data_IF_398768685073
#
_entry.id   IF_398768685073
#
_cell.length_a   1.000
_cell.length_b   1.000
_cell.length_c   1.000
_cell.angle_alpha   90.00
_cell.angle_beta   90.00
_cell.angle_gamma   90.00
#
_symmetry.space_group_name_H-M   'P 1'
#
loop_
_entity.id
_entity.type
_entity.pdbx_description
1 polymer ?
#
# COMPACT_ATOMS: atom_id res chain seq x y z
N UNK A 1 3.62 11.39 -36.30
CA UNK A 1 2.36 11.68 -35.93
C UNK A 1 0.96 10.99 -36.00
N UNK A 2 0.01 9.87 -35.21
CA UNK A 2 -0.50 9.17 -36.08
C UNK A 2 -1.70 10.26 -35.36
N UNK A 3 -3.00 10.79 -36.75
CA UNK A 3 -3.78 11.70 -36.33
C UNK A 3 -5.05 10.73 -35.59
N UNK A 4 -5.47 10.95 -34.12
CA UNK A 4 -6.15 11.27 -33.51
C UNK A 4 -7.36 11.61 -34.44
N UNK A 5 -8.17 10.25 -34.96
CA UNK A 5 -9.62 10.81 -35.55
C UNK A 5 -10.62 11.22 -34.34
N UNK A 6 -11.13 12.49 -34.47
CA UNK A 6 -12.49 13.00 -33.29
C UNK A 6 -13.51 11.85 -33.44
N UNK A 7 -13.27 11.10 -32.15
CA UNK A 7 -14.18 10.40 -32.20
C UNK A 7 -15.00 10.98 -31.07
N UNK A 8 -16.73 11.86 -31.75
CA UNK A 8 -17.43 12.28 -30.77
C UNK A 8 -17.92 11.45 -29.01
N UNK A 9 -17.10 11.11 -28.53
CA UNK A 9 -16.81 10.00 -27.65
C UNK A 9 -18.22 10.87 -26.62
N UNK A 10 -18.66 10.09 -26.09
CA UNK A 10 -19.51 10.33 -24.33
C UNK A 10 -18.35 10.17 -24.09
N UNK A 11 -18.53 11.52 -22.33
CA UNK A 11 -17.28 11.47 -21.63
C UNK A 11 -16.92 10.27 -20.86
N UNK A 12 -15.43 9.57 -21.34
CA UNK A 12 -14.31 8.42 -20.70
C UNK A 12 -14.96 8.76 -19.45
N UNK A 13 -15.86 7.52 -18.07
CA UNK A 13 -15.71 7.31 -17.10
C UNK A 13 -14.59 6.44 -16.44
N UNK A 14 -13.89 6.74 -15.41
CA UNK A 14 -12.67 6.20 -14.90
C UNK A 14 -13.23 6.05 -13.67
N UNK A 15 -12.88 4.90 -12.45
CA UNK A 15 -13.33 4.91 -11.32
C UNK A 15 -11.49 4.61 -11.09
N UNK A 16 -11.34 5.44 -9.85
CA UNK A 16 -10.19 5.56 -9.85
C UNK A 16 -9.49 5.83 -8.17
N UNK A 17 -8.73 5.55 -7.50
CA UNK A 17 -8.31 5.90 -6.29
C UNK A 17 -6.95 6.61 -6.51
N UNK A 18 -6.66 7.72 -7.67
CA UNK A 18 -5.41 8.37 -7.54
C UNK A 18 -5.43 9.43 -6.99
N UNK A 19 -5.01 10.21 -6.08
CA UNK A 19 -5.23 11.83 -5.80
C UNK A 19 -5.21 12.52 -6.79
N UNK A 20 -5.80 13.98 -6.40
CA UNK A 20 -6.54 14.97 -7.42
C UNK A 20 -5.00 15.43 -8.51
N UNK A 21 -4.20 15.79 -8.00
CA UNK A 21 -2.93 15.91 -9.01
C UNK A 21 -2.77 14.92 -10.14
N UNK A 22 -2.57 13.92 -9.84
CA UNK A 22 -2.28 12.77 -10.61
C UNK A 22 -3.45 13.06 -11.97
N UNK A 23 -4.91 12.91 -11.53
CA UNK A 23 -5.88 12.68 -12.03
C UNK A 23 -6.06 13.95 -13.01
N UNK A 24 -5.78 15.35 -12.51
CA UNK A 24 -6.21 16.14 -12.81
C UNK A 24 -5.13 16.51 -14.07
N UNK A 25 -3.86 16.32 -13.78
CA UNK A 25 -2.95 16.72 -14.79
C UNK A 25 -3.55 15.79 -15.65
N UNK A 26 -3.33 14.48 -16.17
CA UNK A 26 -3.17 13.15 -16.56
C UNK A 26 -4.54 12.94 -17.37
N UNK A 27 -5.85 13.69 -17.02
CA UNK A 27 -7.08 14.10 -17.36
C UNK A 27 -7.44 15.11 -18.70
N UNK A 28 -6.66 16.28 -17.90
CA UNK A 28 -6.66 17.75 -18.62
C UNK A 28 -5.65 17.36 -20.08
N UNK A 29 -4.14 16.77 -19.71
CA UNK A 29 -3.51 15.97 -20.75
C UNK A 29 -3.97 15.52 -21.95
N UNK A 30 -4.55 14.60 -21.47
CA UNK A 30 -5.65 13.42 -22.32
C UNK A 30 -7.01 14.08 -23.20
N UNK A 31 -7.43 15.44 -22.32
CA UNK A 31 -8.37 15.65 -23.09
C UNK A 31 -7.75 16.93 -24.19
N UNK A 32 -6.88 17.29 -23.87
CA UNK A 32 -6.16 18.16 -24.87
C UNK A 32 -5.41 17.51 -25.99
N UNK A 33 -4.82 16.24 -25.89
CA UNK A 33 -5.02 15.48 -26.92
C UNK A 33 -5.05 15.31 -27.78
N UNK A 34 -6.38 14.54 -27.08
CA UNK A 34 -7.96 13.94 -27.83
C UNK A 34 -9.01 14.51 -28.60
N UNK A 35 -9.14 15.52 -27.41
CA UNK A 35 -10.65 16.18 -27.27
C UNK A 35 -11.87 15.46 -26.77
N UNK A 36 -11.18 14.00 -26.02
CA UNK A 36 -12.57 13.34 -25.16
C UNK A 36 -12.07 13.82 -23.83
N UNK A 37 -13.29 14.74 -23.09
CA UNK A 37 -13.46 14.37 -21.74
C UNK A 37 -13.38 13.16 -21.17
N UNK A 38 -12.74 13.44 -19.69
CA UNK A 38 -13.02 12.66 -18.87
C UNK A 38 -14.03 12.68 -17.67
N UNK A 39 -14.34 11.52 -16.74
CA UNK A 39 -15.02 11.91 -15.57
C UNK A 39 -14.37 10.79 -14.42
N UNK A 40 -13.95 11.45 -13.50
CA UNK A 40 -13.13 11.11 -12.37
C UNK A 40 -13.70 10.50 -11.09
N UNK A 41 -14.48 8.98 -11.07
CA UNK A 41 -15.23 8.62 -9.97
C UNK A 41 -13.91 8.58 -9.04
N UNK A 42 -14.03 9.04 -8.13
CA UNK A 42 -12.54 8.65 -6.90
C UNK A 42 -13.44 7.88 -5.98
N UNK A 43 -12.81 6.59 -5.78
CA UNK A 43 -12.93 6.12 -4.69
C UNK A 43 -11.62 5.41 -4.00
N UNK A 44 -11.73 4.70 -2.81
CA UNK A 44 -10.89 3.98 -2.28
C UNK A 44 -10.76 2.11 -3.35
N UNK A 45 -9.43 1.83 -3.16
CA UNK A 45 -8.83 0.97 -4.40
C UNK A 45 -9.98 -0.26 -3.93
N UNK A 46 -10.38 -0.82 -2.48
CA UNK A 46 -11.65 -2.13 -1.68
C UNK A 46 -12.73 -1.11 -2.75
N UNK A 47 -12.83 -0.18 -2.42
CA UNK A 47 -14.38 0.71 -2.54
C UNK A 47 -14.51 0.43 -4.27
N UNK A 48 -13.50 0.80 -4.78
CA UNK A 48 -13.83 0.56 -6.82
C UNK A 48 -13.83 -1.02 -6.93
N UNK A 49 -13.41 -1.47 -6.36
CA UNK A 49 -13.96 -3.08 -6.49
C UNK A 49 -14.86 -3.32 -6.52
N UNK A 50 -15.68 -3.08 -5.06
CA UNK A 50 -16.82 -3.41 -4.61
C UNK A 50 -17.90 -2.60 -5.35
N UNK A 51 -17.51 -1.37 -6.02
CA UNK A 51 -18.45 -0.74 -6.73
C UNK A 51 -18.67 -1.71 -8.27
N UNK A 52 -17.97 -1.68 -8.88
CA UNK A 52 -17.46 -2.74 -10.16
C UNK A 52 -18.66 -3.82 -10.21
N UNK A 53 -18.07 -4.85 -9.07
CA UNK A 53 -18.68 -5.81 -8.49
C UNK A 53 -20.46 -5.56 -8.79
N UNK A 54 -21.03 -4.40 -7.72
CA UNK A 54 -22.44 -4.40 -7.62
C UNK A 54 -22.97 -3.75 -8.85
N UNK A 55 -22.11 -3.27 -9.65
CA UNK A 55 -22.77 -2.45 -10.76
C UNK A 55 -22.64 -2.92 -12.12
N UNK A 56 -21.84 -4.21 -12.01
CA UNK A 56 -22.03 -5.45 -13.27
C UNK A 56 -22.77 -5.29 -14.23
N UNK A 57 -23.42 -5.48 -13.85
CA UNK A 57 -25.31 -5.99 -14.78
C UNK A 57 -25.86 -4.54 -15.55
N UNK A 58 -25.19 -3.54 -14.66
CA UNK A 58 -25.86 -2.13 -15.59
C UNK A 58 -24.27 -1.04 -15.19
N UNK A 59 -22.95 -1.70 -16.34
CA UNK A 59 -22.19 -1.21 -15.86
C UNK A 59 -22.47 0.58 -16.77
N UNK A 60 -21.37 1.55 -15.86
CA UNK A 60 -21.33 2.78 -16.32
C UNK A 60 -20.05 3.59 -16.31
N UNK A 61 -19.17 2.46 -16.58
CA UNK A 61 -18.19 2.97 -16.16
C UNK A 61 -17.32 2.02 -17.45
N UNK A 62 -16.15 3.02 -17.94
CA UNK A 62 -15.23 2.66 -18.84
C UNK A 62 -13.54 1.80 -18.13
N UNK A 63 -13.26 2.53 -17.12
CA UNK A 63 -12.06 2.07 -16.73
C UNK A 63 -12.05 1.77 -15.18
N UNK A 64 -10.92 0.96 -14.68
CA UNK A 64 -10.68 0.83 -13.78
C UNK A 64 -9.28 1.54 -13.53
N UNK A 65 -8.47 2.45 -12.57
CA UNK A 65 -7.31 2.94 -12.75
C UNK A 65 -6.69 2.92 -11.35
N UNK A 66 -6.02 2.41 -11.00
CA UNK A 66 -5.20 2.05 -9.80
C UNK A 66 -4.06 1.29 -9.54
N UNK A 67 -3.11 1.55 -7.88
CA UNK A 67 -2.03 1.61 -8.27
C UNK A 67 -1.55 -0.39 -7.92
N UNK A 68 -2.54 -0.85 -7.54
CA UNK A 68 -2.44 -2.43 -6.83
C UNK A 68 -2.79 -3.37 -8.20
N UNK A 69 -1.79 -3.86 -8.37
CA UNK A 69 -2.24 -4.96 -9.67
C UNK A 69 -3.16 -6.09 -8.87
N UNK A 70 -3.22 -6.42 -7.24
CA UNK A 70 -3.81 -7.46 -6.83
C UNK A 70 -5.14 -7.05 -7.13
N UNK A 71 -5.53 -5.53 -7.14
CA UNK A 71 -6.93 -5.16 -7.12
C UNK A 71 -7.49 -5.92 -8.63
N UNK A 72 -6.32 -5.76 -9.41
CA UNK A 72 -6.97 -6.01 -11.04
C UNK A 72 -7.00 -7.72 -11.21
N UNK A 73 -6.48 -8.49 -10.26
CA UNK A 73 -6.14 -9.85 -10.51
C UNK A 73 -7.98 -9.96 -9.87
N UNK A 74 -8.26 -9.42 -9.03
CA UNK A 74 -9.49 -9.50 -8.38
C UNK A 74 -10.58 -9.46 -8.88
N UNK A 75 -10.53 -8.15 -9.86
CA UNK A 75 -11.85 -7.54 -11.24
C UNK A 75 -11.92 -9.33 -11.90
N UNK A 76 -10.36 -9.29 -12.41
CA UNK A 76 -9.76 -10.50 -13.25
C UNK A 76 -10.65 -11.93 -13.28
N UNK A 77 -10.37 -12.03 -11.76
CA UNK A 77 -10.68 -13.31 -11.12
C UNK A 77 -12.57 -13.17 -11.34
N UNK A 78 -13.09 -11.83 -11.09
CA UNK A 78 -14.66 -12.07 -10.74
C UNK A 78 -15.13 -11.60 -12.62
N UNK A 79 -14.29 -11.67 -14.01
CA UNK A 79 -14.96 -11.51 -15.00
C UNK A 79 -15.53 -10.45 -15.66
N UNK A 80 -14.88 -9.36 -14.61
CA UNK A 80 -15.29 -7.78 -14.95
C UNK A 80 -14.18 -6.84 -15.77
N UNK A 81 -13.20 -7.61 -16.32
CA UNK A 81 -12.05 -6.51 -17.08
C UNK A 81 -12.46 -7.33 -18.62
N UNK A 82 -12.16 -6.44 -19.46
CA UNK A 82 -12.31 -6.59 -20.88
C UNK A 82 -10.68 -6.67 -21.31
N UNK A 83 -10.28 -7.78 -22.50
CA UNK A 83 -8.45 -7.71 -22.74
C UNK A 83 -8.55 -6.79 -23.70
N UNK A 84 -7.44 -5.77 -23.77
CA UNK A 84 -6.93 -4.82 -24.39
C UNK A 84 -5.31 -4.89 -24.92
N UNK A 85 -5.33 -4.94 -26.40
CA UNK A 85 -3.93 -4.89 -27.13
C UNK A 85 -3.23 -4.00 -27.27
N UNK A 86 -2.41 -3.55 -26.61
CA UNK A 86 -1.49 -2.46 -26.23
C UNK A 86 -0.56 -2.48 -27.80
N UNK A 87 -0.58 -0.79 -28.56
CA UNK A 87 -0.14 -0.78 -29.53
C UNK A 87 1.10 -0.22 -29.54
N UNK A 88 1.46 0.82 -28.40
CA UNK A 88 2.89 1.62 -28.28
C UNK A 88 3.54 0.54 -27.97
N UNK A 89 4.85 0.70 -28.69
CA UNK A 89 6.03 0.33 -28.52
C UNK A 89 7.39 0.55 -27.42
N UNK A 90 8.26 -0.48 -26.96
CA UNK A 90 9.16 0.18 -26.81
C UNK A 90 8.95 0.00 -24.87
N UNK A 91 7.59 -0.48 -24.68
CA UNK A 91 7.75 -0.91 -22.85
C UNK A 91 8.43 -2.40 -22.72
N UNK A 92 9.03 -2.47 -21.65
CA UNK A 92 9.87 -3.46 -21.24
C UNK A 92 8.45 -4.82 -20.72
N UNK A 93 9.15 -6.33 -20.78
CA UNK A 93 8.18 -6.68 -20.04
C UNK A 93 8.14 -6.66 -19.04
N UNK A 94 8.77 -6.02 -18.17
CA UNK A 94 9.29 -6.55 -16.58
C UNK A 94 10.24 -5.15 -16.18
N UNK A 95 9.55 -5.00 -14.74
CA UNK A 95 10.27 -3.88 -14.13
C UNK A 95 10.57 -4.74 -12.89
N UNK A 96 11.80 -4.93 -12.64
CA UNK A 96 12.74 -5.81 -11.64
C UNK A 96 12.26 -7.02 -12.06
N UNK A 97 11.91 -7.92 -10.90
CA UNK A 97 10.95 -9.03 -11.37
C UNK A 97 9.54 -9.14 -11.51
N UNK A 98 8.87 -8.27 -12.10
CA UNK A 98 7.83 -7.95 -12.43
C UNK A 98 7.17 -7.72 -13.81
N UNK A 99 6.20 -8.70 -13.84
CA UNK A 99 5.65 -8.34 -15.20
C UNK A 99 4.98 -6.92 -14.82
N UNK A 100 4.90 -6.17 -16.29
CA UNK A 100 4.46 -5.16 -16.30
C UNK A 100 2.87 -4.79 -16.88
N UNK A 101 2.76 -5.88 -17.77
CA UNK A 101 1.46 -5.69 -18.34
C UNK A 101 0.79 -7.67 -17.72
N UNK A 102 -0.38 -7.56 -17.68
CA UNK A 102 -1.16 -8.93 -17.13
C UNK A 102 -0.71 -10.00 -18.77
N UNK A 103 -0.20 -11.00 -18.48
CA UNK A 103 -0.09 -11.92 -19.81
C UNK A 103 -1.50 -12.17 -20.54
N UNK A 104 -2.20 -12.44 -19.80
CA UNK A 104 -3.39 -12.37 -20.83
C UNK A 104 -4.58 -11.07 -21.21
N UNK A 105 -3.60 -10.32 -20.88
CA UNK A 105 -4.05 -8.72 -21.58
C UNK A 105 -5.20 -8.12 -20.64
N UNK A 106 -5.80 -8.30 -19.47
CA UNK A 106 -6.54 -7.73 -19.28
C UNK A 106 -6.48 -6.51 -18.48
N UNK A 107 -4.69 -6.33 -18.32
CA UNK A 107 -4.97 -4.91 -17.46
C UNK A 107 -3.19 -4.80 -18.09
N UNK A 108 -3.42 -3.40 -17.77
CA UNK A 108 -1.74 -2.85 -18.15
C UNK A 108 -1.05 -1.82 -17.50
N UNK A 109 0.38 -2.06 -17.11
CA UNK A 109 1.05 -1.54 -16.41
C UNK A 109 1.45 0.06 -16.95
N UNK A 110 1.40 0.90 -16.45
CA UNK A 110 1.96 2.97 -16.95
C UNK A 110 2.62 3.17 -16.28
N UNK A 111 3.43 2.63 -14.72
CA UNK A 111 4.08 3.37 -14.09
C UNK A 111 4.44 1.90 -12.82
N UNK A 112 5.64 1.94 -12.76
CA UNK A 112 6.21 0.82 -11.58
C UNK A 112 6.56 2.12 -9.98
N UNK A 113 6.06 1.50 -9.06
CA UNK A 113 6.15 1.81 -7.81
C UNK A 113 6.59 0.73 -6.85
N UNK A 114 7.21 1.66 -6.28
CA UNK A 114 8.13 0.76 -4.35
C UNK A 114 7.40 1.13 -3.30
N UNK A 115 7.46 0.54 -2.09
CA UNK A 115 7.30 0.90 -0.74
C UNK A 115 8.51 1.17 -0.20
N UNK A 116 8.17 2.38 1.01
CA UNK A 116 9.39 2.29 1.85
C UNK A 116 9.16 3.46 2.89
N UNK A 117 10.00 4.64 3.32
CA UNK A 117 10.04 5.32 4.43
C UNK A 117 10.06 6.41 4.02
N UNK A 118 9.17 7.33 4.02
CA UNK A 118 9.48 8.76 4.14
C UNK A 118 9.52 9.16 5.23
N UNK A 119 10.35 10.26 5.80
CA UNK A 119 10.56 11.38 6.87
C UNK A 119 10.66 12.60 6.71
N UNK A 120 10.21 13.65 7.79
CA UNK A 120 10.71 14.68 7.72
C UNK A 120 11.66 15.38 8.52
N UNK A 121 12.71 15.66 7.41
CA UNK A 121 14.12 15.92 8.00
C UNK A 121 14.00 17.16 8.70
N UNK A 122 13.07 18.42 9.41
CA UNK A 122 13.29 19.27 10.07
C UNK A 122 12.24 18.87 11.81
N UNK A 123 11.72 17.93 11.50
CA UNK A 123 10.67 17.28 12.68
C UNK A 123 11.77 16.04 13.11
N UNK A 124 12.80 15.24 12.45
CA UNK A 124 13.45 14.32 12.91
C UNK A 124 14.67 14.78 13.55
N UNK A 125 15.30 16.27 13.52
CA UNK A 125 16.43 17.42 13.69
C UNK A 125 15.60 17.77 15.52
N UNK A 126 14.80 18.10 15.28
CA UNK A 126 13.36 18.78 16.02
C UNK A 126 13.50 17.62 17.07
N UNK A 127 13.41 16.74 17.04
CA UNK A 127 12.87 15.41 17.81
C UNK A 127 14.22 14.54 18.40
N UNK A 128 15.38 15.00 17.64
CA UNK A 128 16.38 14.25 18.18
C UNK A 128 16.70 12.99 17.63
N UNK A 129 15.63 12.22 16.40
CA UNK A 129 15.54 11.33 15.86
C UNK A 129 16.52 10.90 14.73
N UNK A 130 17.01 9.84 14.96
CA UNK A 130 18.06 8.74 13.84
C UNK A 130 16.98 9.04 12.17
N UNK A 131 17.71 8.95 11.16
CA UNK A 131 17.50 9.05 10.08
C UNK A 131 16.99 7.05 10.11
N UNK A 132 15.80 6.67 9.36
CA UNK A 132 15.40 5.16 9.50
C UNK A 132 16.06 4.91 7.81
N UNK A 133 16.16 4.10 7.60
CA UNK A 133 16.89 2.88 6.28
C UNK A 133 16.55 1.85 6.23
N UNK A 134 15.48 1.09 7.26
CA UNK A 134 14.86 -0.08 7.26
C UNK A 134 14.02 -0.52 8.10
N UNK A 135 13.04 -1.61 7.57
CA UNK A 135 11.92 -2.01 8.65
C UNK A 135 12.19 -1.58 9.88
N UNK A 136 13.01 -2.74 10.39
CA UNK A 136 13.47 -2.66 11.66
C UNK A 136 14.23 -1.46 12.89
N UNK A 137 14.44 -0.69 12.09
CA UNK A 137 14.59 0.96 12.65
C UNK A 137 13.29 1.24 13.21
N UNK A 138 12.10 1.54 12.62
CA UNK A 138 11.08 1.92 13.28
C UNK A 138 10.06 1.12 14.60
N UNK A 139 11.00 -0.23 14.53
CA UNK A 139 10.52 -1.12 15.77
C UNK A 139 11.28 -0.29 17.01
N UNK A 140 12.19 0.36 17.12
CA UNK A 140 13.12 1.31 17.79
C UNK A 140 12.49 1.87 18.74
N UNK A 141 12.57 2.16 20.32
CA UNK A 141 11.58 2.81 21.15
C UNK A 141 11.54 4.10 20.79
N UNK A 142 13.01 4.40 20.34
CA UNK A 142 12.94 5.90 19.72
C UNK A 142 11.75 6.47 18.90
N UNK A 143 11.05 5.64 18.48
CA UNK A 143 10.39 5.97 17.46
C UNK A 143 8.81 6.20 17.63
N UNK A 144 8.65 5.33 18.91
CA UNK A 144 7.25 5.45 19.71
C UNK A 144 6.84 6.82 19.29
N UNK A 145 5.24 6.90 18.94
CA UNK A 145 4.34 7.71 18.32
C UNK A 145 4.66 8.79 17.50
N UNK A 146 6.25 8.24 16.89
CA UNK A 146 6.56 9.37 15.16
C UNK A 146 6.20 8.69 14.85
N UNK A 147 5.57 7.35 13.99
CA UNK A 147 5.47 6.61 12.83
C UNK A 147 3.55 6.73 12.84
N UNK A 148 3.41 6.96 11.60
CA UNK A 148 1.92 7.07 10.50
C UNK A 148 1.98 6.18 9.56
N UNK A 149 0.85 5.18 9.41
CA UNK A 149 0.78 4.50 8.22
C UNK A 149 -0.74 4.46 7.65
N UNK A 150 -1.43 3.89 7.00
CA UNK A 150 -2.93 3.66 6.63
C UNK A 150 -3.15 2.34 6.97
N UNK A 151 -4.34 1.73 6.82
CA UNK A 151 -5.02 0.75 6.81
C UNK A 151 -5.09 0.02 5.49
N UNK A 152 -4.40 -0.99 5.32
CA UNK A 152 -4.81 -1.64 4.08
C UNK A 152 -6.17 -1.88 3.39
N UNK A 153 -6.96 -2.22 4.83
CA UNK A 153 -9.01 -2.65 3.89
C UNK A 153 -8.79 -1.48 3.47
N UNK A 154 -8.44 0.07 3.48
CA UNK A 154 -8.77 1.46 3.07
C UNK A 154 -8.07 1.88 1.54
N UNK A 155 -6.64 1.24 1.55
CA UNK A 155 -5.43 1.30 0.04
C UNK A 155 -5.37 0.16 -0.05
N UNK A 156 -5.62 -0.21 -1.64
CA UNK A 156 -4.68 -1.01 -2.06
C UNK A 156 -2.89 -1.21 -1.84
N UNK A 157 -2.56 0.47 -2.22
CA UNK A 157 -1.00 0.72 -1.87
C UNK A 157 -0.99 -0.31 -0.56
N UNK A 158 -1.43 0.16 0.49
CA UNK A 158 -1.18 -0.12 2.04
C UNK A 158 -1.18 -1.62 2.21
N UNK A 159 -2.38 -2.49 1.18
CA UNK A 159 -2.22 -3.90 1.12
C UNK A 159 -0.95 -4.31 0.60
N UNK A 160 -0.73 -3.75 -0.18
CA UNK A 160 1.11 -4.19 -1.02
C UNK A 160 1.80 -4.30 -0.23
N UNK A 161 1.99 -3.21 0.60
CA UNK A 161 3.06 -2.52 1.02
C UNK A 161 3.06 -3.71 2.87
N UNK A 162 1.83 -3.99 2.95
CA UNK A 162 2.12 -4.75 4.20
C UNK A 162 2.35 -6.55 3.62
N UNK A 163 1.77 -6.72 2.31
CA UNK A 163 2.30 -7.83 1.52
C UNK A 163 3.35 -8.18 1.55
N UNK A 164 3.95 -6.76 0.89
CA UNK A 164 5.65 -6.89 0.38
C UNK A 164 5.94 -7.78 1.92
N UNK A 165 6.17 -7.18 2.63
CA UNK A 165 6.97 -7.29 4.51
C UNK A 165 6.62 -8.87 4.80
N UNK A 166 5.22 -9.64 4.45
CA UNK A 166 4.71 -10.74 4.68
C UNK A 166 5.47 -11.97 3.93
N UNK A 167 5.57 -11.37 2.50
CA UNK A 167 6.10 -12.28 1.37
C UNK A 167 7.76 -12.02 1.69
N UNK A 168 8.35 -11.03 1.99
CA UNK A 168 10.05 -11.43 2.36
C UNK A 168 10.57 -11.67 3.34
N UNK A 169 9.61 -11.61 4.65
CA UNK A 169 9.87 -11.72 5.72
C UNK A 169 9.63 -13.22 6.41
N UNK A 170 8.64 -13.82 5.61
CA UNK A 170 7.41 -14.85 5.70
C UNK A 170 5.98 -14.19 6.70
N UNK A 171 5.11 -15.18 6.68
CA UNK A 171 4.12 -14.58 7.50
C UNK A 171 4.14 -14.25 8.95
N UNK A 172 4.81 -15.37 9.95
CA UNK A 172 4.89 -15.30 11.75
C UNK A 172 5.75 -14.09 12.21
N UNK A 173 7.06 -13.77 10.88
CA UNK A 173 8.07 -12.77 11.28
C UNK A 173 7.69 -11.71 10.56
N UNK A 174 6.46 -11.36 9.43
CA UNK A 174 6.15 -10.29 8.85
C UNK A 174 5.65 -9.32 9.55
N UNK A 175 4.54 -10.13 10.13
CA UNK A 175 3.40 -10.40 10.94
C UNK A 175 3.66 -9.41 12.29
N UNK A 176 5.08 -10.06 13.11
CA UNK A 176 5.78 -10.18 14.40
C UNK A 176 5.89 -8.49 14.06
N UNK A 177 6.93 -7.97 13.04
CA UNK A 177 7.67 -6.82 12.40
C UNK A 177 6.62 -5.67 12.50
N UNK A 178 5.33 -6.30 11.64
CA UNK A 178 4.16 -5.13 11.49
C UNK A 178 3.55 -4.60 12.71
N UNK A 179 3.29 -5.96 13.80
CA UNK A 179 3.01 -5.60 15.19
C UNK A 179 3.82 -4.38 15.66
N UNK A 180 5.55 -4.93 15.64
CA UNK A 180 5.86 -4.44 16.84
C UNK A 180 6.33 -2.76 15.86
N UNK A 181 6.36 -2.39 14.79
CA UNK A 181 6.23 -1.34 14.11
C UNK A 181 5.03 -0.48 14.55
N UNK A 182 3.97 -1.19 14.29
CA UNK A 182 2.46 -0.53 14.42
C UNK A 182 2.81 -0.05 16.09
N UNK A 183 3.22 -0.52 16.70
CA UNK A 183 3.48 -0.31 18.31
C UNK A 183 4.01 1.04 18.03
N UNK A 184 4.59 1.70 17.48
CA UNK A 184 5.18 3.46 17.32
C UNK A 184 4.64 3.84 16.70
N UNK A 185 3.27 3.50 16.28
CA UNK A 185 2.50 4.57 15.57
C UNK A 185 2.12 5.68 16.03
N UNK A 186 1.83 7.15 15.93
CA UNK A 186 1.30 8.23 16.61
C UNK A 186 -0.15 8.08 15.84
N UNK A 187 -0.86 7.28 14.63
CA UNK A 187 -1.34 7.51 13.98
C UNK A 187 -1.60 6.32 12.75
N UNK A 188 -3.14 5.82 12.36
CA UNK A 188 -3.26 5.02 11.25
C UNK A 188 -4.60 6.12 10.24
N UNK A 189 -4.14 6.43 9.28
CA UNK A 189 -4.58 7.18 8.46
C UNK A 189 -5.50 6.94 7.39
N UNK A 190 -6.71 7.17 7.31
CA UNK A 190 -7.83 7.25 6.52
C UNK A 190 -7.66 6.51 5.43
N UNK A 191 -7.04 7.25 4.77
CA UNK A 191 -6.12 6.82 3.04
C UNK A 191 -4.84 6.84 2.93
N UNK A 192 -3.67 6.28 2.47
CA UNK A 192 -2.72 6.29 1.72
C UNK A 192 -1.60 7.94 1.72
N UNK A 193 -2.93 8.68 1.41
CA UNK A 193 -2.08 10.33 0.54
C UNK A 193 -2.46 11.04 1.96
N UNK A 194 -2.87 10.81 2.99
CA UNK A 194 -2.73 11.20 4.60
C UNK A 194 -1.79 10.36 5.04
N UNK A 195 -0.80 10.08 4.80
CA UNK A 195 0.10 9.83 4.98
C UNK A 195 1.56 10.41 4.67
N UNK A 196 1.65 10.91 3.81
CA UNK A 196 2.17 11.82 3.84
C UNK A 196 2.11 13.49 3.92
N UNK A 197 0.57 13.87 3.87
CA UNK A 197 0.19 15.47 4.45
C UNK A 197 0.61 15.38 5.96
N UNK A 198 0.51 14.15 6.85
CA UNK A 198 1.46 13.94 8.19
C UNK A 198 1.76 14.27 8.75
N UNK A 199 3.73 13.74 7.33
CA UNK A 199 5.10 13.94 7.16
C UNK A 199 4.83 15.60 7.02
N UNK A 200 4.63 15.71 5.95
CA UNK A 200 4.40 17.15 5.09
C UNK A 200 4.26 18.19 6.38
N UNK A 201 3.29 18.16 6.82
CA UNK A 201 3.09 19.03 7.94
C UNK A 201 3.52 18.78 9.40
N UNK A 202 4.40 17.83 9.98
CA UNK A 202 5.39 17.22 10.83
C UNK A 202 4.16 16.68 11.78
N UNK A 203 2.70 16.67 11.81
CA UNK A 203 1.89 16.09 12.88
C UNK A 203 2.80 14.47 13.35
N UNK A 204 3.52 13.86 12.57
CA UNK A 204 4.49 12.58 13.01
C UNK A 204 5.43 13.10 11.75
N UNK A 205 6.69 12.36 12.59
CA UNK A 205 7.96 12.76 11.49
C UNK A 205 8.55 11.41 10.70
N UNK A 206 7.61 10.45 10.44
CA UNK A 206 7.82 9.49 9.62
C UNK A 206 6.82 8.73 9.07
N UNK A 207 6.92 8.23 8.24
CA UNK A 207 5.73 7.54 7.26
C UNK A 207 5.98 6.60 6.49
N UNK A 208 4.94 5.30 6.63
CA UNK A 208 4.82 4.24 5.99
C UNK A 208 4.18 4.34 4.22
N UNK A 209 5.16 4.61 3.32
CA UNK A 209 4.44 5.17 2.12
C UNK A 209 4.90 4.41 0.63
N UNK A 210 3.91 4.81 -0.43
CA UNK A 210 4.64 4.36 -1.72
C UNK A 210 5.63 5.67 -1.73
N UNK A 211 6.59 5.36 -2.97
CA UNK A 211 7.62 5.42 -3.13
C UNK A 211 7.07 7.14 -3.72
N UNK A 212 6.27 7.36 -4.50
CA UNK A 212 6.18 8.69 -5.28
C UNK A 212 5.37 9.51 -4.34
N UNK A 213 4.54 9.17 -3.38
CA UNK A 213 4.75 10.15 -2.23
C UNK A 213 5.62 11.11 -1.61
N UNK A 214 6.41 10.54 -1.04
CA UNK A 214 8.04 10.98 -0.84
C UNK A 214 8.66 11.67 -1.79
N UNK A 215 8.79 11.33 -2.78
CA UNK A 215 9.31 11.72 -4.56
C UNK A 215 8.48 13.23 -4.60
N UNK A 216 7.20 13.20 -4.93
CA UNK A 216 6.74 14.14 -5.08
C UNK A 216 6.36 15.49 -3.97
N UNK A 217 6.62 15.16 -2.91
CA UNK A 217 6.67 15.77 -1.64
C UNK A 217 7.88 16.81 -1.68
N UNK A 218 9.20 15.90 -1.92
CA UNK A 218 10.82 16.12 -2.08
C UNK A 218 10.51 17.59 -3.17
N UNK A 219 9.94 16.40 -4.36
CA UNK A 219 10.17 17.39 -5.58
C UNK A 219 9.47 18.92 -5.64
N UNK A 220 8.48 18.80 -4.61
CA UNK A 220 7.32 20.01 -4.03
C UNK A 220 7.91 20.69 -2.96
N UNK A 221 9.16 20.57 -3.07
CA UNK A 221 9.81 21.41 -1.91
C UNK A 221 9.49 21.38 -0.59
N UNK A 222 8.63 20.39 0.32
CA UNK A 222 8.60 19.92 1.26
C UNK A 222 10.07 19.55 1.86
N UNK A 223 9.98 19.86 3.64
CA UNK A 223 11.66 19.10 4.12
C UNK A 223 11.80 18.10 5.05
N UNK A 224 11.36 16.78 3.21
CA UNK A 224 11.59 15.46 3.81
C UNK A 224 12.53 14.93 3.05
N UNK A 225 12.53 13.84 2.95
CA UNK A 225 13.32 12.37 2.03
C UNK A 225 12.43 11.25 2.13
N UNK A 226 13.14 10.07 1.41
CA UNK A 226 12.41 8.83 1.06
C UNK A 226 13.72 7.76 0.92
N UNK A 227 13.25 6.72 1.44
CA UNK A 227 14.00 5.63 1.16
C UNK A 227 13.25 4.42 1.18
N UNK A 228 13.93 3.06 -0.17
CA UNK A 228 13.35 1.93 -0.03
C UNK A 228 14.47 1.44 0.41
N UNK A 229 13.68 0.35 2.09
CA UNK A 229 14.10 -0.75 2.57
C UNK A 229 14.91 -1.90 1.83
N UNK A 230 15.57 -2.77 2.26
CA UNK A 230 16.04 -3.74 1.63
C UNK A 230 14.91 -4.88 1.33
N UNK A 231 14.09 -5.04 2.17
CA UNK A 231 12.90 -5.84 1.82
C UNK A 231 11.68 -4.86 1.19
N UNK A 232 11.47 -4.47 0.08
CA UNK A 232 10.59 -4.17 -0.90
C UNK A 232 10.56 -4.63 -1.85
N UNK A 233 9.76 -4.47 -2.87
CA UNK A 233 9.06 -4.69 -4.38
C UNK A 233 8.99 -3.63 -5.49
N UNK A 234 9.65 -3.86 -6.80
CA UNK A 234 8.76 -2.71 -7.61
C UNK A 234 7.32 -3.91 -7.93
N UNK A 235 6.29 -2.83 -7.74
CA UNK A 235 5.22 -3.20 -9.12
C UNK A 235 4.33 -2.45 -9.55
N UNK A 236 3.88 -2.90 -10.69
CA UNK A 236 3.08 -2.14 -11.77
C UNK A 236 2.19 -1.14 -11.35
N UNK A 237 1.49 -0.25 -11.57
CA UNK A 237 0.30 0.40 -11.12
C UNK A 237 -0.51 0.55 -12.50
N UNK A 238 -1.52 -0.13 -12.48
CA UNK A 238 -2.21 -0.38 -13.64
C UNK A 238 -3.28 0.34 -13.93
N UNK A 239 -3.61 0.43 -15.09
CA UNK A 239 -5.58 0.44 -16.03
C UNK A 239 -5.93 -0.52 -16.85
N UNK A 240 -6.81 -0.94 -16.20
CA UNK A 240 -7.79 -1.84 -17.26
C UNK A 240 -9.39 -1.14 -17.79
N UNK A 241 -9.62 -1.91 -19.16
CA UNK A 241 -10.96 -1.30 -19.61
C UNK A 241 -12.13 -2.11 -18.80
N UNK A 242 -13.14 -1.69 -18.41
CA UNK A 242 -14.26 -2.92 -17.63
C UNK A 242 -14.91 -3.65 -18.50
N UNK A 243 -15.46 -4.65 -18.26
CA UNK A 243 -16.41 -5.31 -19.38
C UNK A 243 -17.63 -4.64 -19.54
N UNK A 244 -18.20 -4.68 -21.00
CA UNK A 244 -18.92 -3.98 -21.21
C UNK A 244 -19.15 -2.05 -20.76
N UNK A 245 -17.66 -1.71 -21.20
CA UNK A 245 -17.31 -0.50 -20.90
C UNK A 245 -18.26 0.17 -22.12
N UNK A 246 -18.89 1.61 -21.97
CA UNK A 246 -19.42 2.27 -23.01
C UNK A 246 -19.08 2.87 -23.65
N UNK A 247 -17.72 3.22 -23.82
CA UNK A 247 -17.07 3.59 -24.36
C UNK A 247 -15.35 3.36 -24.79
N UNK A 248 -15.56 1.80 -24.98
CA UNK A 248 -14.26 1.43 -25.02
C UNK A 248 -13.19 1.35 -25.73
N UNK A 249 -13.82 2.11 -27.29
CA UNK A 249 -12.54 2.70 -28.14
C UNK A 249 -12.29 4.37 -27.11
N UNK A 250 -12.41 4.84 -26.60
CA UNK A 250 -11.98 6.43 -25.54
C UNK A 250 -11.14 5.64 -24.44
N UNK A 251 -11.72 4.71 -24.08
CA UNK A 251 -10.64 3.83 -22.65
C UNK A 251 -9.23 3.10 -23.37
N UNK A 252 -9.72 2.80 -24.62
CA UNK A 252 -8.36 2.58 -25.41
C UNK A 252 -7.09 3.49 -26.15
N UNK A 253 -7.72 4.49 -26.64
CA UNK A 253 -7.21 5.60 -26.64
C UNK A 253 -6.62 6.36 -25.04
N UNK A 254 -6.96 6.11 -24.30
CA UNK A 254 -6.25 6.28 -22.57
C UNK A 254 -5.32 5.52 -22.27
N UNK A 255 -5.37 4.52 -22.67
CA UNK A 255 -4.49 3.08 -22.24
C UNK A 255 -3.11 3.68 -23.32
N UNK A 256 -3.74 3.98 -24.60
CA UNK A 256 -2.32 4.47 -25.64
C UNK A 256 -1.61 5.74 -25.10
N UNK A 257 -2.16 6.76 -24.68
CA UNK A 257 -2.13 8.29 -24.52
C UNK A 257 -1.22 7.93 -22.82
N UNK A 258 -1.37 7.05 -22.28
CA UNK A 258 -0.79 7.00 -20.65
C UNK A 258 0.80 6.15 -21.00
N UNK A 259 0.89 5.57 -22.56
CA UNK A 259 2.03 4.90 -22.34
C UNK A 259 2.59 5.24 -23.47
N UNK A 260 2.35 6.15 -24.52
CA UNK A 260 3.04 7.37 -25.26
C UNK A 260 4.29 7.79 -24.56
N UNK A 261 5.08 8.85 -25.67
CA UNK A 261 5.77 9.27 -24.79
C UNK A 261 5.71 10.28 -23.70
N UNK A 262 4.60 11.65 -24.32
CA UNK A 262 3.75 12.21 -23.88
C UNK A 262 3.11 12.00 -22.29
N UNK A 263 2.40 10.73 -22.49
CA UNK A 263 1.59 10.30 -21.23
C UNK A 263 3.02 9.82 -19.81
N UNK A 264 4.22 9.55 -20.35
CA UNK A 264 5.09 8.95 -19.49
C UNK A 264 5.59 10.14 -19.04
N UNK A 265 6.08 11.22 -19.82
CA UNK A 265 6.83 12.23 -19.25
C UNK A 265 5.93 13.02 -18.37
N UNK A 266 4.68 13.01 -18.12
CA UNK A 266 3.96 13.47 -17.34
C UNK A 266 3.71 12.65 -16.01
N UNK A 267 4.54 11.67 -16.09
CA UNK A 267 4.87 10.72 -14.65
C UNK A 267 5.89 11.55 -14.02
N UNK A 268 6.84 11.91 -14.84
CA UNK A 268 7.97 13.37 -13.96
C UNK A 268 7.14 14.34 -13.76
N UNK A 269 6.33 14.87 -13.35
CA UNK A 269 5.82 16.11 -13.07
C UNK A 269 5.97 15.58 -11.54
N UNK A 270 6.28 17.18 -10.88
CA UNK A 270 6.51 17.17 -9.14
C UNK A 270 5.62 16.84 -8.54
N UNK A 271 4.39 16.67 -8.61
CA UNK A 271 3.16 16.33 -7.96
C UNK A 271 2.83 15.00 -8.47
N UNK A 272 3.22 14.21 -9.49
CA UNK A 272 3.02 13.17 -9.80
C UNK A 272 4.16 11.93 -8.97
N UNK A 273 5.35 12.38 -9.76
CA UNK A 273 7.05 11.65 -9.35
C UNK A 273 6.47 10.09 -9.50
N UNK A 274 5.75 9.32 -10.51
CA UNK A 274 5.90 8.37 -10.70
C UNK A 274 6.91 7.74 -11.60
N UNK A 275 7.58 6.42 -11.71
CA UNK A 275 8.50 5.86 -12.12
C UNK A 275 7.93 5.17 -13.48
N UNK A 276 8.28 5.79 -15.08
CA UNK A 276 8.07 5.47 -15.66
C UNK A 276 7.90 4.19 -16.59
N UNK A 277 7.31 3.57 -16.87
CA UNK A 277 7.76 2.04 -17.40
C UNK A 277 8.60 2.27 -18.94
N UNK A 278 8.26 3.16 -19.82
CA UNK A 278 9.75 3.31 -20.65
C UNK A 278 10.46 4.18 -20.21
N UNK A 279 11.57 3.29 -20.19
CA UNK A 279 13.07 3.39 -19.90
C UNK A 279 14.06 4.24 -20.33
N UNK A 280 13.28 5.22 -21.72
CA UNK A 280 13.86 6.15 -22.63
C UNK A 280 13.30 7.45 -22.01
N UNK A 281 12.12 7.57 -21.10
CA UNK A 281 11.67 9.00 -20.33
C UNK A 281 12.30 9.01 -19.34
N UNK A 282 13.50 8.67 -18.59
CA UNK A 282 14.45 8.49 -17.55
C UNK A 282 15.57 9.82 -18.19
N UNK A 283 15.89 9.88 -19.20
CA UNK A 283 16.40 10.99 -19.98
C UNK A 283 16.29 12.37 -19.44
N UNK A 284 14.90 12.33 -19.08
CA UNK A 284 14.13 13.84 -18.66
C UNK A 284 14.02 14.00 -17.28
N UNK A 285 14.04 12.61 -16.57
CA UNK A 285 14.15 12.18 -15.40
C UNK A 285 14.83 13.54 -14.30
N UNK A 286 14.46 14.33 -13.41
CA UNK A 286 15.32 14.99 -12.55
C UNK A 286 16.50 14.56 -12.11
N UNK A 287 17.61 15.41 -11.14
CA UNK A 287 18.79 14.79 -10.80
C UNK A 287 18.28 14.28 -9.98
N UNK A 288 19.01 12.77 -9.41
CA UNK A 288 19.07 11.45 -8.92
C UNK A 288 17.47 10.77 -8.06
N UNK A 289 16.49 11.17 -9.33
CA UNK A 289 15.35 10.17 -9.90
C UNK A 289 15.37 8.48 -9.89
N UNK A 290 14.87 8.05 -8.90
CA UNK A 290 15.27 6.73 -9.08
C UNK A 290 14.93 6.15 -10.62
N UNK A 291 15.79 5.23 -10.74
CA UNK A 291 15.97 4.40 -12.42
C UNK A 291 16.07 2.84 -12.20
N UNK A 292 15.00 2.34 -12.07
CA UNK A 292 14.93 0.70 -11.51
C UNK A 292 15.40 -0.53 -12.92
N UNK A 293 15.47 0.67 -14.15
CA UNK A 293 16.10 -0.15 -15.32
C UNK A 293 17.74 -0.45 -15.47
N UNK A 294 18.21 1.14 -14.70
CA UNK A 294 19.68 1.21 -14.10
C UNK A 294 20.49 0.74 -13.07
N UNK A 295 19.23 0.78 -12.09
CA UNK A 295 19.83 0.87 -10.43
C UNK A 295 18.81 -0.73 -10.04
N UNK A 296 19.48 -2.17 -10.18
CA UNK A 296 18.67 -2.85 -10.26
C UNK A 296 18.84 -3.45 -8.88
N UNK A 297 19.27 -2.91 -8.18
CA UNK A 297 18.94 -3.11 -6.00
C UNK A 297 17.89 -2.34 -5.72
N UNK A 298 16.73 -1.76 -6.35
CA UNK A 298 15.50 -0.99 -5.85
C UNK A 298 14.46 -1.91 -6.73
N UNK A 299 13.81 -2.71 -5.17
CA UNK A 299 12.76 -3.75 -5.28
C UNK A 299 12.81 -5.43 -5.48
N UNK A 300 14.64 -5.33 -5.53
CA UNK A 300 15.02 -6.87 -5.88
C UNK A 300 15.01 -8.04 -5.04
N UNK A 301 14.69 -7.32 -3.66
CA UNK A 301 14.89 -8.10 -2.56
C UNK A 301 13.84 -9.39 -2.49
N UNK A 302 12.45 -8.54 -3.04
CA UNK A 302 11.27 -9.79 -2.93
C UNK A 302 10.63 -10.05 -4.25
N UNK A 303 10.57 -11.14 -4.65
CA UNK A 303 9.38 -11.72 -5.96
C UNK A 303 8.41 -12.09 -5.16
N UNK A 304 7.79 -10.95 -5.55
CA UNK A 304 6.25 -10.67 -4.99
C UNK A 304 5.27 -11.79 -5.93
N UNK A 305 4.41 -12.49 -5.12
CA UNK A 305 3.21 -13.29 -5.59
C UNK A 305 2.22 -12.58 -5.90
N UNK A 306 1.63 -12.58 -6.71
CA UNK A 306 0.62 -11.75 -7.16
C UNK A 306 -0.70 -12.66 -6.47
N UNK A 307 -0.81 -13.71 -7.08
CA UNK A 307 -1.45 -14.49 -6.76
C UNK A 307 -1.84 -15.37 -5.69
N UNK A 308 -0.69 -15.66 -4.70
CA UNK A 308 -0.63 -15.10 -3.19
C UNK A 308 -1.17 -14.65 -2.36
N UNK A 309 -0.61 -13.02 -2.83
CA UNK A 309 -1.43 -11.42 -2.64
C UNK A 309 -3.07 -11.74 -2.67
N UNK A 310 -3.73 -11.95 -3.82
CA UNK A 310 -4.67 -11.89 -3.94
C UNK A 310 -5.61 -13.36 -3.49
N UNK A 311 -5.26 -14.49 -3.02
CA UNK A 311 -5.35 -15.57 -2.32
C UNK A 311 -5.84 -15.04 -1.41
N UNK A 312 -5.33 -14.17 -0.26
CA UNK A 312 -5.66 -13.70 1.25
C UNK A 312 -5.79 -12.32 1.18
N UNK A 313 -5.87 -11.47 0.13
CA UNK A 313 -6.05 -10.36 0.04
C UNK A 313 -7.03 -10.13 1.03
N UNK A 314 -8.29 -10.27 1.62
CA UNK A 314 -9.53 -9.58 2.31
C UNK A 314 -9.21 -10.28 3.54
N UNK A 315 -8.65 -11.21 3.69
CA UNK A 315 -7.97 -12.02 5.29
C UNK A 315 -7.17 -10.90 6.03
N UNK A 316 -6.07 -10.39 4.99
CA UNK A 316 -5.17 -9.65 5.50
C UNK A 316 -5.62 -8.13 5.96
N UNK A 317 -6.80 -7.96 5.12
CA UNK A 317 -7.03 -6.65 5.14
C UNK A 317 -7.75 -6.71 6.83
N UNK A 318 -8.61 -7.54 6.55
CA UNK A 318 -9.55 -8.09 8.51
C UNK A 318 -8.53 -8.02 9.57
N UNK A 319 -7.63 -9.00 9.02
CA UNK A 319 -6.28 -9.11 10.13
C UNK A 319 -5.82 -8.32 10.73
N UNK A 320 -5.22 -6.84 9.34
CA UNK A 320 -4.67 -5.77 10.03
C UNK A 320 -5.67 -4.57 10.71
N UNK A 321 -6.88 -4.80 10.63
CA UNK A 321 -7.75 -4.22 11.16
C UNK A 321 -8.16 -4.17 12.67
N UNK A 322 -8.12 -5.69 12.70
CA UNK A 322 -8.59 -6.52 14.21
C UNK A 322 -7.16 -6.17 15.04
N UNK A 323 -5.91 -7.00 14.81
CA UNK A 323 -4.51 -6.19 15.64
C UNK A 323 -4.58 -5.34 15.34
N UNK A 324 -4.28 -4.47 14.74
CA UNK A 324 -3.12 -2.50 14.24
C UNK A 324 -4.91 -1.61 14.74
N UNK A 325 -5.16 -1.33 13.54
CA UNK A 325 -6.49 -0.56 13.57
C UNK A 325 -7.45 -0.25 14.53
N UNK A 326 -7.99 -1.29 15.25
CA UNK A 326 -8.77 -1.37 16.39
C UNK A 326 -7.96 -1.41 17.43
N UNK A 327 -7.18 -1.90 17.81
CA UNK A 327 -6.19 -2.24 18.80
C UNK A 327 -4.72 -1.73 19.48
N UNK A 328 -4.92 -0.43 17.98
CA UNK A 328 -4.00 0.55 18.11
C UNK A 328 -3.51 0.98 19.45
N UNK A 329 -4.35 1.39 20.38
CA UNK A 329 -4.12 2.14 22.13
C UNK A 329 -3.49 0.74 23.17
N UNK A 330 -4.43 -0.23 22.68
CA UNK A 330 -3.71 -1.44 23.43
C UNK A 330 -2.45 -1.84 23.00
N UNK A 331 -2.02 -2.25 21.89
CA UNK A 331 -0.74 -2.12 20.83
C UNK A 331 -0.14 -1.63 21.38
N UNK A 332 0.20 -0.09 21.22
CA UNK A 332 0.80 0.99 21.63
C UNK A 332 1.71 0.90 23.50
N UNK A 333 0.47 0.39 24.12
CA UNK A 333 0.51 0.61 25.20
C UNK A 333 1.69 -0.41 25.70
N UNK A 334 0.87 -1.80 25.28
CA UNK A 334 1.87 -3.30 25.57
C UNK A 334 3.40 -3.01 25.01
N UNK A 335 3.62 -2.33 23.76
CA UNK A 335 4.74 -2.26 22.95
C UNK A 335 5.97 -0.89 24.11
N UNK A 336 5.26 0.13 24.20
CA UNK A 336 5.60 1.01 25.32
C UNK A 336 6.05 0.15 26.53
N UNK A 337 5.54 -0.55 26.96
CA UNK A 337 5.86 -1.42 28.35
C UNK A 337 7.26 -2.02 28.10
N UNK A 338 6.94 -3.29 27.35
CA UNK A 338 8.04 -3.69 27.06
C UNK A 338 9.28 -3.31 26.46
N UNK A 339 9.60 -1.83 25.74
CA UNK A 339 10.34 -1.21 25.06
C UNK A 339 11.45 -0.44 26.50
N UNK A 340 10.24 -0.24 27.68
CA UNK A 340 10.74 0.52 28.71
C UNK A 340 11.02 -0.94 29.95
N UNK A 341 10.58 -2.01 29.94
CA UNK A 341 11.59 -3.00 30.38
C UNK A 341 12.67 -3.29 29.84
N UNK A 342 12.80 -3.66 28.49
CA UNK A 342 13.81 -3.32 28.10
C UNK A 342 14.99 -2.76 28.35
N UNK A 343 14.93 -1.20 27.87
CA UNK A 343 15.67 -0.69 28.46
C UNK A 343 16.19 -0.66 29.59
N UNK A 344 15.14 -1.25 31.44
CA UNK A 344 15.85 -1.03 31.83
C UNK A 344 16.82 -2.29 31.84
N UNK A 345 16.62 -3.64 31.24
CA UNK A 345 17.70 -4.27 31.79
C UNK A 345 18.67 -4.48 31.03
N UNK A 346 18.87 -3.29 30.34
CA UNK A 346 20.00 -2.68 29.28
C UNK A 346 21.55 -3.10 30.22
N UNK A 347 22.66 -3.86 30.39
CA UNK A 347 23.74 -3.82 31.13
C UNK A 347 23.28 -4.40 32.61
N UNK A 348 22.05 -5.03 32.33
CA UNK A 348 21.61 -6.00 33.85
C UNK A 348 21.14 -7.15 33.09
N UNK A 349 22.26 -8.57 34.29
CA UNK A 349 21.50 -9.86 34.32
C UNK A 349 20.56 -10.27 35.02
N UNK A 350 19.38 -10.21 34.54
CA UNK A 350 18.23 -10.54 34.82
C UNK A 350 17.38 -11.36 34.41
N UNK A 351 17.99 -13.35 34.23
CA UNK A 351 17.35 -13.78 33.74
C UNK A 351 15.85 -14.57 33.78
N UNK A 352 14.95 -13.77 35.00
CA UNK A 352 13.32 -14.07 34.87
C UNK A 352 12.88 -12.81 34.29
N UNK A 353 13.64 -11.47 34.15
CA UNK A 353 13.20 -10.47 33.87
C UNK A 353 12.78 -10.50 32.56
N UNK A 354 14.14 -10.82 31.93
CA UNK A 354 14.53 -11.21 30.35
C UNK A 354 13.47 -12.43 29.67
N UNK A 355 13.19 -13.39 30.67
CA UNK A 355 12.34 -14.03 30.47
C UNK A 355 10.83 -14.19 30.09
N UNK A 356 10.23 -13.23 31.08
CA UNK A 356 9.25 -12.27 30.95
C UNK A 356 8.99 -11.40 29.49
N UNK A 357 10.06 -10.09 29.50
CA UNK A 357 10.00 -9.58 28.43
C UNK A 357 9.99 -10.13 27.02
N UNK A 358 10.84 -11.49 26.94
CA UNK A 358 10.63 -12.59 25.47
C UNK A 358 9.15 -13.20 25.72
N UNK A 359 8.66 -13.26 26.70
CA UNK A 359 6.99 -14.07 26.79
C UNK A 359 6.37 -12.81 25.85
N UNK A 360 6.42 -11.68 26.64
CA UNK A 360 5.34 -10.42 26.34
C UNK A 360 5.84 -9.82 24.58
N UNK A 361 6.68 -10.17 24.64
CA UNK A 361 6.89 -10.20 22.65
C UNK A 361 6.17 -10.98 21.95
N UNK A 362 6.59 -11.89 22.25
CA UNK A 362 5.72 -13.40 21.77
C UNK A 362 4.65 -13.36 21.71
N UNK A 363 3.79 -12.42 23.18
CA UNK A 363 2.14 -12.80 23.16
C UNK A 363 1.67 -11.34 21.98
N UNK A 364 2.73 -10.27 22.14
CA UNK A 364 2.39 -8.74 21.03
C UNK A 364 2.86 -9.64 19.73
N UNK A 365 3.14 -10.61 19.09
CA UNK A 365 3.61 -10.98 17.64
C UNK A 365 2.58 -12.07 17.44
N UNK A 366 1.76 -12.48 18.28
CA UNK A 366 1.14 -13.81 17.84
C UNK A 366 0.02 -13.61 16.98
N UNK A 367 -0.55 -14.44 16.15
CA UNK A 367 -0.99 -14.14 15.27
C UNK A 367 -2.20 -14.80 15.40
N UNK A 368 -3.83 -14.97 15.06
CA UNK A 368 -4.68 -16.16 15.40
C UNK A 368 -4.74 -16.99 14.24
N UNK A 369 -4.16 -17.04 13.24
CA UNK A 369 -4.44 -17.84 12.15
C UNK A 369 -2.89 -18.20 11.53
N UNK A 370 -2.69 -19.44 11.26
CA UNK A 370 -1.20 -19.61 10.08
C UNK A 370 -1.32 -19.28 8.57
N UNK A 371 -0.43 -18.93 7.56
CA UNK A 371 0.02 -18.58 6.63
C UNK A 371 -0.77 -19.34 5.33
N UNK A 372 -1.22 -20.90 5.58
CA UNK A 372 -1.68 -21.81 4.96
C UNK A 372 -3.29 -21.48 5.25
N UNK A 373 -3.91 -21.23 6.37
CA UNK A 373 -5.24 -21.06 6.55
C UNK A 373 -5.98 -19.56 5.86
N UNK A 374 -4.84 -18.61 5.81
CA UNK A 374 -5.09 -17.48 5.67
C UNK A 374 -5.45 -17.27 3.32
N UNK A 375 -4.38 -18.53 3.30
CA UNK A 375 -4.55 -18.72 1.69
C UNK A 375 -5.37 -19.34 1.16
N UNK A 376 -6.70 -19.91 1.60
CA UNK A 376 -7.55 -20.36 1.55
C UNK A 376 -8.85 -19.82 0.70
N UNK A 377 -9.06 -20.33 -0.59
CA UNK A 377 -10.11 -19.32 -1.48
C UNK A 377 -10.86 -19.22 -0.49
N UNK A 378 -11.85 -20.46 -0.06
CA UNK A 378 -13.09 -20.46 0.61
C UNK A 378 -13.32 -19.80 1.94
N UNK A 379 -12.02 -19.52 2.56
CA UNK A 379 -11.86 -19.00 3.98
C UNK A 379 -11.65 -17.16 3.67
N UNK A 380 -10.78 -16.64 2.48
CA UNK A 380 -10.83 -15.63 1.93
C UNK A 380 -11.78 -14.81 1.74
N UNK A 381 -13.10 -15.84 0.93
CA UNK A 381 -14.51 -15.28 0.66
C UNK A 381 -15.17 -14.80 1.80
N UNK A 382 -14.92 -15.55 3.10
CA UNK A 382 -16.06 -15.03 3.87
C UNK A 382 -15.50 -13.80 5.04
N UNK A 383 -14.21 -13.04 4.34
CA UNK A 383 -14.07 -11.65 4.58
C UNK A 383 -14.41 -10.66 3.64
N UNK A 384 -15.26 -11.02 2.35
CA UNK A 384 -15.63 -10.03 1.58
C UNK A 384 -16.27 -9.10 2.04
N UNK A 385 -17.00 -8.96 3.13
CA UNK A 385 -18.00 -8.07 3.95
C UNK A 385 -16.86 -6.98 4.35
N UNK A 386 -17.03 -5.36 3.81
CA UNK A 386 -15.85 -4.54 4.64
C UNK A 386 -16.78 -3.47 5.53
N UNK A 387 -16.05 -3.48 7.16
CA UNK A 387 -16.54 -2.61 8.05
C UNK A 387 -16.61 -1.37 7.34
N UNK A 388 -17.42 -0.65 7.56
CA UNK A 388 -17.86 1.16 7.22
C UNK A 388 -16.98 1.87 8.05
N UNK A 389 -17.30 1.59 9.32
CA UNK A 389 -16.91 2.26 10.51
C UNK A 389 -16.61 0.84 12.06
N UNK A 390 -15.65 1.32 12.78
CA UNK A 390 -15.55 0.00 13.91
C UNK A 390 -17.08 -0.14 14.67
N UNK A 391 -18.02 0.77 14.78
CA UNK A 391 -19.25 0.43 15.44
C UNK A 391 -20.07 -0.49 14.31
N UNK A 392 -19.96 -0.24 12.85
CA UNK A 392 -20.38 -1.14 12.24
C UNK A 392 -20.60 -2.88 12.13
N UNK A 393 -21.29 -3.25 12.84
CA UNK A 393 -21.54 -4.85 12.59
C UNK A 393 -21.08 -5.72 11.55
N UNK A 394 -20.45 -6.23 11.24
CA UNK A 394 -20.02 -7.43 10.81
C UNK A 394 -21.26 -8.43 11.15
N UNK A 395 -21.92 -9.19 10.27
CA UNK A 395 -22.96 -10.48 10.74
C UNK A 395 -22.03 -11.41 9.89
N UNK A 396 -22.70 -12.57 10.84
CA UNK A 396 -22.31 -13.68 9.93
C UNK A 396 -20.88 -14.15 10.13
N UNK A 397 -20.52 -15.55 9.54
CA UNK A 397 -19.43 -16.08 9.56
C UNK A 397 -18.06 -14.94 10.11
N UNK A 398 -17.89 -13.96 9.06
CA UNK A 398 -17.17 -12.93 9.60
C UNK A 398 -17.33 -12.61 10.50
N UNK A 399 -18.17 -11.91 11.41
CA UNK A 399 -18.80 -11.47 12.47
C UNK A 399 -17.50 -12.09 13.63
N UNK A 400 -18.53 -13.61 13.62
CA UNK A 400 -17.83 -14.74 14.57
C UNK A 400 -16.05 -14.86 14.74
N UNK A 401 -15.27 -14.66 13.19
CA UNK A 401 -13.93 -15.01 13.08
C UNK A 401 -13.09 -13.41 14.00
N UNK A 402 -13.85 -12.53 13.15
CA UNK A 402 -13.36 -11.19 14.16
C UNK A 402 -13.72 -10.88 15.08
N UNK A 403 -14.59 -11.30 15.85
CA UNK A 403 -14.89 -10.98 16.90
C UNK A 403 -13.93 -12.16 18.31
N UNK A 404 -13.60 -13.74 17.82
CA UNK A 404 -12.64 -14.50 18.27
C UNK A 404 -11.43 -13.76 18.57
N UNK A 405 -10.86 -13.40 17.43
CA UNK A 405 -9.62 -13.11 16.47
C UNK A 405 -9.39 -10.93 17.75
N UNK A 406 -10.40 -10.81 18.15
CA UNK A 406 -10.15 -9.25 18.69
C UNK A 406 -10.22 -9.65 20.09
N UNK A 407 -11.29 -10.65 20.69
CA UNK A 407 -11.00 -11.06 21.94
C UNK A 407 -9.43 -11.76 22.17
N UNK A 408 -8.72 -12.52 21.16
CA UNK A 408 -7.36 -12.83 21.37
C UNK A 408 -6.49 -11.78 21.77
N UNK A 409 -6.24 -11.17 20.91
CA UNK A 409 -5.72 -10.21 20.46
C UNK A 409 -5.72 -8.79 21.76
N UNK A 410 -7.20 -8.39 22.31
CA UNK A 410 -7.04 -7.83 23.03
C UNK A 410 -6.34 -8.62 24.69
N UNK A 411 -6.50 -9.83 24.77
CA UNK A 411 -5.92 -10.19 25.99
C UNK A 411 -4.80 -10.61 25.77
N UNK A 412 -4.22 -10.86 24.89
CA UNK A 412 -2.54 -10.87 24.48
C UNK A 412 -1.97 -9.98 24.64
N UNK A 413 -2.77 -8.71 24.07
CA UNK A 413 -2.08 -7.45 24.29
C UNK A 413 -1.61 -7.14 25.97
N UNK A 414 -3.11 -6.93 26.50
CA UNK A 414 -3.02 -7.22 28.16
C UNK A 414 -2.57 -7.69 28.94
N UNK A 415 -2.17 -8.92 28.57
CA UNK A 415 -1.07 -10.51 29.27
C UNK A 415 0.53 -9.88 29.34
N UNK A 416 1.08 -8.92 27.86
CA UNK A 416 2.16 -8.79 27.44
C UNK A 416 2.10 -7.40 28.16
N UNK A 417 1.64 -6.69 28.26
CA UNK A 417 1.77 -5.36 29.42
C UNK A 417 1.82 -5.77 30.65
N UNK A 418 1.50 -6.36 31.42
CA UNK A 418 1.18 -7.03 32.17
C UNK A 418 2.76 -7.61 32.92
N UNK A 419 2.84 -8.67 32.17
CA UNK A 419 4.56 -9.32 32.02
C UNK A 419 5.29 -8.11 32.23
N UNK A 420 5.62 -7.11 30.97
CA UNK A 420 6.52 -6.27 30.39
C UNK A 420 6.66 -5.42 31.95
N UNK A 421 5.54 -5.02 32.56
CA UNK A 421 5.66 -4.08 34.01
C UNK A 421 5.82 -4.79 35.06
N UNK A 422 5.58 -6.27 35.40
CA UNK A 422 6.51 -7.12 36.82
C UNK A 422 7.82 -7.16 35.86
N UNK A 423 8.34 -7.24 34.86
CA UNK A 423 9.76 -7.63 34.29
C UNK A 423 10.21 -6.32 34.59
N UNK A 424 10.09 -4.93 34.67
CA UNK A 424 10.33 -3.95 35.20
C UNK A 424 10.16 -3.62 36.68
N UNK A 425 9.16 -4.25 37.39
CA UNK A 425 9.09 -4.13 38.87
C UNK A 425 10.48 -4.85 39.59
N UNK A 426 11.28 -5.46 38.55
CA UNK A 426 12.29 -6.87 39.40
C UNK A 426 13.83 -6.38 38.89
N UNK A 427 14.20 -4.80 38.28
CA UNK A 427 14.76 -4.65 37.86
C UNK A 427 15.31 -2.98 39.07
#
# INVERSE_FOLDING_TARGET
>A
MIPFQAIAAKKLVIVTSYPPDTTVTIGKAFEKATGIKTEMLKKKTTAGIKYLQATAANNTSDMFWASAPDAFEVLKGDGLLQKYKVKVKGIPQLVGSFPINDPEGYYKGFAASGYGIMWNTRYLKAKKLPVPNKWSDLEKSIYHGHVGMSAPSRSGTTHLTVETLLQGEGWEKGWAMWKSIAGNFKSVTARSFGVPDGVNSGQFGVGVVIDFFGLSSKASGFPVDFVYPKVTTLVPANIAIVKNAPNPKAAGAFIEFLLSPTGQELLLDKKIMRLPVNPKTYAKAPKGFPNPFKDKSIGSAVKFDLQLSKSRYNVINSLFDVMITYRLSELRAATKAIQAAEAQLMGKSNAKAKKMIRQARALVAKVPISAAKASEKSFNRIFKKKRKKKSVKVTGRQAEFEQAWDAEIKANYAKAKALANKAASMM
#
